data_IF_401437674954
#
_entry.id   IF_401437674954
#
_cell.length_a   1.000
_cell.length_b   1.000
_cell.length_c   1.000
_cell.angle_alpha   90.00
_cell.angle_beta   90.00
_cell.angle_gamma   90.00
#
_symmetry.space_group_name_H-M   'P 1'
#
loop_
_entity.id
_entity.type
_entity.pdbx_description
1 polymer ?
#
# COMPACT_ATOMS: atom_id res chain seq x y z
N UNK A 1 -28.29 6.43 3.67
CA UNK A 1 -28.04 7.36 4.74
C UNK A 1 -26.17 6.73 5.05
N UNK A 2 -25.48 7.38 4.49
CA UNK A 2 -23.72 7.02 4.99
C UNK A 2 -23.99 7.08 6.66
N UNK A 3 -23.44 6.33 7.29
CA UNK A 3 -22.99 6.84 9.02
C UNK A 3 -22.28 7.13 9.03
N UNK A 4 -21.86 8.36 9.44
CA UNK A 4 -21.31 9.78 9.70
C UNK A 4 -19.72 9.05 9.93
N UNK A 5 -18.54 9.31 9.31
CA UNK A 5 -17.12 8.51 10.04
C UNK A 5 -16.92 9.43 11.29
N UNK A 6 -17.10 8.78 12.39
CA UNK A 6 -16.60 9.25 13.58
C UNK A 6 -15.02 8.41 13.77
N UNK A 7 -13.82 9.43 13.08
CA UNK A 7 -12.67 9.00 13.35
C UNK A 7 -12.25 7.16 13.29
N UNK A 8 -13.04 6.41 12.13
CA UNK A 8 -12.93 5.37 12.20
C UNK A 8 -11.69 4.58 11.49
N UNK A 9 -11.02 3.84 12.55
CA UNK A 9 -9.37 3.04 11.80
C UNK A 9 -9.89 2.11 11.14
N UNK A 10 -9.57 2.02 9.87
CA UNK A 10 -9.49 0.71 9.41
C UNK A 10 -7.97 0.03 8.78
N UNK A 11 -7.56 -1.25 9.04
CA UNK A 11 -6.42 -1.00 8.58
C UNK A 11 -6.37 -1.89 7.28
N UNK A 12 -5.31 -1.68 6.73
CA UNK A 12 -4.76 -2.26 5.55
C UNK A 12 -5.05 -3.71 5.72
N UNK A 13 -5.52 -4.42 4.16
CA UNK A 13 -5.46 -5.49 3.74
C UNK A 13 -4.49 -6.47 4.16
N UNK A 14 -4.07 -6.93 5.61
CA UNK A 14 -3.04 -7.90 5.65
C UNK A 14 -2.38 -8.86 4.85
N UNK A 15 -3.20 -9.62 3.63
CA UNK A 15 -2.73 -10.50 2.56
C UNK A 15 -1.80 -9.94 1.71
N UNK A 16 -2.09 -8.38 1.26
CA UNK A 16 -0.80 -7.56 0.68
C UNK A 16 0.71 -7.18 1.15
N UNK A 17 0.38 -7.49 2.74
CA UNK A 17 1.44 -7.04 3.20
C UNK A 17 2.45 -8.22 3.49
N UNK A 18 1.95 -9.34 3.61
CA UNK A 18 2.25 -10.98 3.54
C UNK A 18 2.97 -11.11 2.36
N UNK A 19 2.74 -10.56 1.15
CA UNK A 19 2.69 -11.04 0.06
C UNK A 19 4.11 -10.35 -0.17
N UNK A 20 4.38 -8.93 0.14
CA UNK A 20 5.63 -8.01 -0.03
C UNK A 20 6.52 -9.17 0.88
N UNK A 21 6.04 -9.63 2.09
CA UNK A 21 7.63 -9.90 2.89
C UNK A 21 8.03 -11.40 2.37
N UNK A 22 6.91 -11.66 1.73
CA UNK A 22 6.90 -12.96 0.95
C UNK A 22 7.97 -13.39 -0.63
N UNK A 23 7.51 -12.18 -0.59
CA UNK A 23 8.88 -11.54 -2.25
C UNK A 23 9.80 -11.49 -1.55
N UNK A 24 10.04 -10.85 -0.32
CA UNK A 24 11.36 -10.33 0.05
C UNK A 24 12.44 -11.28 0.37
N UNK A 25 11.95 -11.84 1.36
CA UNK A 25 12.11 -13.73 1.70
C UNK A 25 12.49 -13.99 0.70
N UNK A 26 12.10 -14.62 -0.15
CA UNK A 26 12.32 -15.24 -1.23
C UNK A 26 13.60 -14.47 -2.01
N UNK A 27 13.45 -13.12 -2.79
CA UNK A 27 14.91 -12.35 -2.84
C UNK A 27 16.09 -12.76 -2.37
N UNK A 28 16.00 -12.11 -0.82
CA UNK A 28 17.29 -12.04 0.46
C UNK A 28 17.38 -13.82 0.30
N UNK A 29 16.75 -14.64 0.15
CA UNK A 29 17.17 -16.28 0.47
C UNK A 29 18.14 -16.33 -0.99
N UNK A 30 17.75 -16.14 -1.97
CA UNK A 30 18.33 -15.78 -3.78
C UNK A 30 19.43 -15.52 -3.38
N UNK A 31 19.60 -14.20 -2.51
CA UNK A 31 20.88 -13.35 -3.03
C UNK A 31 21.88 -13.84 -2.02
N UNK A 32 21.59 -14.41 -1.14
CA UNK A 32 22.44 -15.16 0.38
C UNK A 32 23.01 -16.22 -0.16
N UNK A 33 22.00 -16.95 -0.66
CA UNK A 33 22.54 -18.08 -1.88
C UNK A 33 24.07 -18.24 -2.70
N UNK A 34 23.30 -17.06 -3.80
CA UNK A 34 24.54 -16.37 -4.77
C UNK A 34 25.73 -16.18 -3.85
N UNK A 35 25.44 -15.63 -2.69
CA UNK A 35 26.80 -14.76 -2.14
C UNK A 35 27.68 -16.06 -1.81
N UNK A 36 27.21 -16.75 -1.01
CA UNK A 36 27.57 -17.72 -0.45
C UNK A 36 27.75 -19.46 -0.69
N UNK A 37 27.79 -19.29 -2.37
CA UNK A 37 28.23 -19.75 -3.66
C UNK A 37 30.09 -19.70 -3.81
N UNK A 38 29.91 -18.72 -3.40
CA UNK A 38 31.39 -17.78 -3.36
C UNK A 38 32.61 -17.86 -2.23
N UNK A 39 32.19 -18.20 -1.15
CA UNK A 39 33.07 -18.33 0.13
C UNK A 39 32.89 -19.83 0.49
N UNK A 40 34.22 -19.67 0.63
CA UNK A 40 35.19 -21.01 0.48
C UNK A 40 35.21 -21.47 2.05
N UNK A 41 34.60 -20.26 2.90
CA UNK A 41 34.54 -20.34 4.50
C UNK A 41 34.03 -21.37 5.41
N UNK A 42 32.59 -21.51 4.43
CA UNK A 42 31.75 -22.20 5.02
C UNK A 42 30.77 -23.61 4.55
N UNK A 43 30.54 -24.58 4.65
CA UNK A 43 29.47 -25.38 3.64
C UNK A 43 28.45 -24.61 3.29
N UNK A 44 28.45 -24.16 1.64
CA UNK A 44 26.82 -23.72 1.42
C UNK A 44 25.85 -24.24 2.12
N UNK A 45 25.81 -25.46 2.30
CA UNK A 45 24.45 -26.68 3.21
C UNK A 45 24.18 -25.90 4.22
N UNK A 46 25.18 -25.86 5.11
CA UNK A 46 25.31 -25.41 6.72
C UNK A 46 24.95 -24.30 6.52
N UNK A 47 25.53 -22.97 5.74
CA UNK A 47 24.93 -21.91 6.07
C UNK A 47 23.98 -21.67 5.50
N UNK A 48 22.94 -22.19 4.45
CA UNK A 48 22.06 -22.33 4.01
C UNK A 48 20.90 -22.42 5.44
N UNK A 49 20.74 -23.82 6.24
CA UNK A 49 20.21 -24.02 6.90
C UNK A 49 20.65 -23.56 8.64
N UNK A 50 21.32 -22.35 8.55
CA UNK A 50 21.22 -21.77 9.53
C UNK A 50 20.70 -20.37 9.35
N UNK A 51 21.06 -19.28 8.19
CA UNK A 51 20.85 -18.38 7.49
C UNK A 51 19.12 -18.00 7.19
N UNK A 52 18.66 -19.47 6.35
CA UNK A 52 17.12 -19.17 5.71
C UNK A 52 16.27 -19.25 6.91
N UNK A 53 16.30 -19.81 8.48
CA UNK A 53 15.26 -20.20 9.07
C UNK A 53 15.50 -18.68 9.81
N UNK A 54 16.56 -18.07 10.17
CA UNK A 54 16.67 -16.90 10.72
C UNK A 54 15.97 -15.68 9.98
N UNK A 55 16.54 -15.83 8.92
CA UNK A 55 15.59 -14.78 7.66
C UNK A 55 14.04 -14.64 7.23
N UNK A 56 13.53 -16.14 7.65
CA UNK A 56 12.07 -16.16 7.78
C UNK A 56 11.61 -15.42 8.98
N UNK A 57 11.92 -15.71 10.12
CA UNK A 57 11.75 -15.22 11.34
C UNK A 57 11.69 -13.57 11.14
N UNK A 58 12.72 -12.83 11.04
CA UNK A 58 13.11 -12.05 10.54
C UNK A 58 12.06 -10.99 9.67
N UNK A 59 11.76 -11.66 8.77
CA UNK A 59 10.32 -11.37 7.65
C UNK A 59 9.40 -11.38 7.89
N UNK A 60 8.80 -12.48 8.83
CA UNK A 60 7.56 -12.83 9.28
C UNK A 60 7.58 -11.34 10.84
N UNK A 61 8.66 -11.17 11.38
CA UNK A 61 8.63 -10.42 12.85
C UNK A 61 8.07 -8.74 12.15
N UNK A 62 8.66 -8.28 11.19
CA UNK A 62 8.68 -7.23 9.96
C UNK A 62 7.43 -7.25 9.73
N UNK A 63 6.70 -8.27 9.04
CA UNK A 63 5.45 -8.54 7.73
C UNK A 63 4.36 -8.17 9.52
N UNK A 64 4.81 -8.68 10.60
CA UNK A 64 3.59 -8.42 11.25
C UNK A 64 3.43 -6.94 12.03
N UNK A 65 5.11 -6.75 12.14
CA UNK A 65 4.68 -5.01 12.60
C UNK A 65 4.28 -3.95 11.78
N UNK A 66 4.66 -4.54 10.48
CA UNK A 66 3.68 -3.62 9.21
C UNK A 66 2.49 -3.56 9.47
N UNK A 67 1.93 -4.75 9.76
CA UNK A 67 0.58 -4.80 9.48
C UNK A 67 -0.20 -4.24 10.64
N UNK A 68 0.31 -4.09 11.75
CA UNK A 68 0.15 -3.67 12.79
C UNK A 68 0.18 -1.60 12.89
N UNK A 69 1.42 -1.26 12.25
CA UNK A 69 1.47 0.21 12.10
C UNK A 69 0.88 0.55 10.70
N UNK A 70 0.16 0.45 10.00
CA UNK A 70 -0.32 0.40 8.61
C UNK A 70 -1.90 0.47 9.04
N UNK A 71 -2.29 1.85 9.12
CA UNK A 71 -3.72 1.91 8.90
C UNK A 71 -3.94 3.40 8.28
N UNK A 72 -5.43 3.31 8.46
CA UNK A 72 -6.13 4.35 7.71
C UNK A 72 -6.91 5.38 8.80
N UNK A 73 -7.44 6.53 9.01
CA UNK A 73 -8.47 7.26 9.51
C UNK A 73 -8.90 7.98 8.81
N UNK A 74 -10.12 7.85 8.70
CA UNK A 74 -11.23 8.49 7.91
C UNK A 74 -11.88 9.45 9.20
N UNK A 75 -11.86 10.70 8.47
CA UNK A 75 -12.79 12.09 8.61
C UNK A 75 -13.68 12.58 7.63
N UNK A 76 -14.36 13.62 7.66
CA UNK A 76 -15.10 13.68 6.91
C UNK A 76 -14.32 14.92 6.04
N UNK A 77 -13.50 15.61 6.55
CA UNK A 77 -12.36 16.25 5.62
C UNK A 77 -11.21 15.89 4.97
N UNK A 78 -10.98 14.71 5.58
CA UNK A 78 -9.41 13.99 5.33
C UNK A 78 -9.49 12.53 5.33
N UNK A 79 -8.65 11.85 4.44
CA UNK A 79 -8.04 10.31 4.47
C UNK A 79 -6.68 10.85 5.63
N UNK A 80 -6.34 10.11 6.58
CA UNK A 80 -5.21 9.75 7.18
C UNK A 80 -4.37 8.35 6.98
N UNK A 81 -3.55 8.75 6.39
CA UNK A 81 -2.49 7.16 6.35
C UNK A 81 -1.31 7.29 6.97
N UNK A 82 -1.27 6.31 7.85
CA UNK A 82 -0.21 6.07 8.82
C UNK A 82 0.14 4.91 8.20
N UNK A 83 1.53 4.78 7.83
CA UNK A 83 2.47 3.83 7.58
C UNK A 83 4.01 4.09 8.77
N UNK A 84 4.42 2.94 9.47
CA UNK A 84 5.47 2.84 10.40
C UNK A 84 5.71 3.99 11.17
N UNK A 85 4.35 4.90 11.52
CA UNK A 85 5.04 5.88 12.20
C UNK A 85 4.72 7.43 11.26
N UNK A 86 4.86 7.13 10.08
CA UNK A 86 4.46 8.30 9.15
C UNK A 86 3.21 8.52 8.43
N UNK A 87 2.58 9.45 8.98
CA UNK A 87 1.71 10.26 8.80
C UNK A 87 0.89 10.73 7.08
N UNK A 88 0.94 10.93 6.23
CA UNK A 88 0.07 11.53 5.55
C UNK A 88 -1.42 11.41 5.24
N UNK A 89 -1.49 13.19 5.02
CA UNK A 89 -3.01 13.81 5.16
C UNK A 89 -3.23 14.21 3.70
N UNK A 90 -4.38 13.47 3.01
CA UNK A 90 -5.31 13.49 1.86
C UNK A 90 -6.40 14.04 2.09
N UNK A 91 -6.51 15.55 1.79
CA UNK A 91 -8.17 16.27 1.95
C UNK A 91 -8.97 15.81 0.79
N UNK A 92 -10.09 15.56 1.05
CA UNK A 92 -11.24 14.73 -0.23
C UNK A 92 -11.18 16.30 -1.11
N UNK A 93 -11.03 17.45 -0.74
CA UNK A 93 -11.35 18.70 -1.63
C UNK A 93 -10.47 18.46 -2.55
N UNK A 94 -9.25 18.02 -2.27
CA UNK A 94 -7.84 18.33 -3.10
C UNK A 94 -7.50 16.53 -4.38
N UNK A 95 -8.52 15.48 -3.80
CA UNK A 95 -9.02 14.65 -4.84
C UNK A 95 -9.64 14.83 -5.94
N UNK A 96 -9.61 15.18 -7.13
CA UNK A 96 -10.22 15.72 -8.01
C UNK A 96 -10.50 14.36 -9.11
N UNK A 97 -10.14 13.51 -9.11
CA UNK A 97 -10.12 12.06 -10.22
C UNK A 97 -9.60 10.81 -9.55
N UNK A 98 -10.69 9.68 -9.65
CA UNK A 98 -10.23 8.55 -9.11
C UNK A 98 -10.45 8.00 -10.48
N UNK A 99 -9.34 6.82 -10.60
CA UNK A 99 -9.44 5.71 -11.95
C UNK A 99 -10.41 4.50 -11.21
N UNK A 100 -11.78 4.67 -11.71
CA UNK A 100 -12.05 3.33 -11.04
C UNK A 100 -12.14 1.72 -11.60
N UNK A 101 -11.74 2.40 -12.81
CA UNK A 101 -11.40 0.71 -13.63
C UNK A 101 -9.96 -0.01 -12.96
N UNK A 102 -9.26 0.88 -13.11
CA UNK A 102 -7.69 0.52 -12.82
C UNK A 102 -7.69 -0.01 -11.29
N UNK A 103 -8.63 1.16 -10.41
CA UNK A 103 -8.91 0.53 -8.77
C UNK A 103 -9.45 -0.54 -8.67
N UNK A 104 -10.22 -0.70 -9.18
CA UNK A 104 -10.58 -2.53 -9.14
C UNK A 104 -9.91 -3.34 -9.60
N UNK A 105 -9.44 -3.10 -10.44
CA UNK A 105 -8.64 -4.44 -11.20
C UNK A 105 -6.94 -4.63 -10.38
N UNK A 106 -6.99 -3.39 -9.71
CA UNK A 106 -5.65 -3.46 -8.82
C UNK A 106 -5.67 -3.54 -7.53
N UNK A 107 -7.01 -3.40 -6.91
CA UNK A 107 -7.41 -3.45 -5.46
C UNK A 107 -6.68 -2.29 -4.73
N UNK A 108 -6.39 -1.68 -5.38
CA UNK A 108 -5.62 0.06 -5.16
C UNK A 108 -6.76 1.07 -5.40
N UNK A 109 -6.71 2.20 -5.03
CA UNK A 109 -7.14 3.35 -5.16
C UNK A 109 -6.24 4.20 -6.08
N UNK A 110 -6.10 4.20 -7.16
CA UNK A 110 -5.28 5.03 -7.54
C UNK A 110 -6.22 6.48 -8.29
N UNK A 111 -5.40 7.57 -7.81
CA UNK A 111 -6.58 8.73 -7.29
C UNK A 111 -5.44 10.22 -7.83
N UNK A 112 -5.98 11.43 -8.61
CA UNK A 112 -5.21 12.50 -8.88
C UNK A 112 -5.52 13.82 -7.54
N UNK A 113 -4.41 14.12 -7.41
CA UNK A 113 -4.29 15.10 -6.69
C UNK A 113 -4.85 16.65 -7.34
N UNK A 114 -5.14 17.84 -7.09
CA UNK A 114 -5.68 19.07 -7.43
C UNK A 114 -4.30 19.43 -8.02
N UNK A 115 -2.71 19.05 -7.86
CA UNK A 115 -1.43 18.91 -8.50
C UNK A 115 -1.37 18.59 -9.66
N UNK A 116 -2.21 17.55 -9.86
CA UNK A 116 -1.68 16.62 -11.18
C UNK A 116 -1.22 15.23 -10.78
N UNK A 117 -0.89 15.31 -9.32
CA UNK A 117 0.27 14.00 -9.26
C UNK A 117 -0.71 12.98 -8.86
N UNK A 118 -0.76 11.89 -9.51
CA UNK A 118 -1.27 10.64 -8.75
C UNK A 118 -0.67 10.13 -7.51
N UNK A 119 -1.25 9.46 -7.30
CA UNK A 119 -1.38 8.31 -5.48
C UNK A 119 -1.76 7.52 -6.08
N UNK A 120 -1.48 6.18 -5.02
CA UNK A 120 -1.67 5.00 -4.52
C UNK A 120 -2.25 5.08 -3.34
N UNK A 121 -3.13 4.00 -2.67
CA UNK A 121 -3.79 3.85 -2.03
C UNK A 121 -4.11 2.49 -1.80
N UNK A 122 -3.56 1.31 -0.87
CA UNK A 122 -4.31 -0.03 -1.15
C UNK A 122 -5.71 -0.43 -0.41
N UNK A 123 -6.31 -0.84 -0.70
CA UNK A 123 -7.95 -0.94 -0.41
C UNK A 123 -7.42 -1.74 1.09
N UNK A 124 -8.57 -0.86 1.91
CA UNK A 124 -8.76 -1.89 3.31
C UNK A 124 -9.24 -3.11 3.17
N UNK A 125 -9.50 -3.55 4.07
CA UNK A 125 -10.16 -4.93 4.19
C UNK A 125 -11.59 -4.90 3.14
N UNK A 126 -12.38 -4.15 3.68
CA UNK A 126 -13.44 -4.02 3.41
C UNK A 126 -13.86 -2.88 2.10
N UNK A 127 -12.79 -2.32 1.63
CA UNK A 127 -12.63 -1.51 0.33
C UNK A 127 -13.68 0.03 0.56
N UNK A 128 -13.43 0.02 2.07
CA UNK A 128 -14.12 1.16 2.57
C UNK A 128 -13.66 3.01 2.21
N UNK A 129 -12.35 2.96 2.07
CA UNK A 129 -11.36 3.86 1.57
C UNK A 129 -12.14 4.61 0.11
N UNK A 130 -12.17 3.64 0.15
CA UNK A 130 -12.79 4.28 -2.02
C UNK A 130 -14.18 4.01 -1.64
N UNK A 131 -14.99 3.79 -1.43
CA UNK A 131 -16.13 3.85 -1.00
C UNK A 131 -16.32 5.73 -0.55
N UNK A 132 -15.97 5.61 0.83
CA UNK A 132 -15.80 7.43 1.53
C UNK A 132 -15.30 7.80 -0.04
N UNK A 133 -14.33 7.76 -0.56
CA UNK A 133 -13.71 8.61 -1.72
C UNK A 133 -14.56 8.97 -2.30
N UNK A 134 -14.79 8.19 -3.29
CA UNK A 134 -16.30 8.35 -4.25
C UNK A 134 -17.26 9.15 -3.27
N UNK A 135 -17.68 9.31 -2.26
CA UNK A 135 -18.81 9.86 -1.65
C UNK A 135 -18.39 11.60 -1.13
N UNK A 136 -17.04 11.60 -0.81
CA UNK A 136 -16.57 12.56 -0.60
C UNK A 136 -15.68 13.78 -1.21
N UNK A 137 -15.55 13.33 -2.31
CA UNK A 137 -14.53 13.96 -3.47
C UNK A 137 -15.12 14.49 -4.31
N UNK A 138 -14.95 16.10 -5.05
CA UNK A 138 -15.63 16.07 -5.95
C UNK A 138 -14.75 15.59 -7.21
N UNK A 139 -15.04 14.87 -7.45
CA UNK A 139 -14.35 13.88 -8.79
C UNK A 139 -14.94 14.76 -9.99
N UNK A 140 -13.85 15.19 -10.73
CA UNK A 140 -14.10 15.65 -12.57
C UNK A 140 -14.73 14.25 -13.45
N UNK A 141 -15.23 14.60 -14.28
CA UNK A 141 -15.48 13.22 -15.41
C UNK A 141 -14.21 13.38 -15.42
N UNK A 142 -14.29 12.11 -16.45
CA UNK A 142 -13.25 11.64 -17.40
C UNK A 142 -12.53 12.65 -18.53
N UNK A 143 -13.74 13.18 -19.09
CA UNK A 143 -13.80 14.09 -20.50
C UNK A 143 -12.71 15.30 -19.60
N UNK A 144 -13.49 16.22 -17.91
CA UNK A 144 -12.80 17.08 -17.78
C UNK A 144 -11.63 17.58 -16.75
N UNK A 145 -11.06 15.93 -16.39
CA UNK A 145 -9.71 15.67 -16.09
C UNK A 145 -8.70 15.61 -16.73
N UNK A 146 -9.31 14.91 -18.36
CA UNK A 146 -8.62 15.17 -19.48
C UNK A 146 -8.09 16.23 -19.97
N UNK A 147 -9.15 16.92 -20.15
CA UNK A 147 -8.94 18.64 -20.84
C UNK A 147 -8.01 18.88 -19.68
N UNK A 148 -8.01 18.95 -18.91
CA UNK A 148 -7.23 19.92 -17.43
C UNK A 148 -6.04 19.08 -17.60
N UNK A 149 -5.76 17.84 -17.64
CA UNK A 149 -4.15 17.32 -17.25
C UNK A 149 -4.17 15.94 -18.59
N UNK A 150 -4.30 16.41 -19.83
CA UNK A 150 -3.74 16.08 -20.95
C UNK A 150 -2.36 15.13 -20.97
N UNK A 151 -1.55 15.28 -20.25
CA UNK A 151 -0.21 14.60 -19.92
C UNK A 151 -0.32 13.64 -19.04
N UNK A 152 -1.69 13.72 -18.01
CA UNK A 152 -1.85 12.19 -17.15
C UNK A 152 -1.76 10.59 -18.02
N UNK A 153 -1.51 9.84 -17.25
CA UNK A 153 -1.52 8.58 -17.90
C UNK A 153 -2.47 7.82 -17.50
N UNK A 154 -3.79 7.56 -18.07
CA UNK A 154 -4.87 6.68 -17.76
C UNK A 154 -4.77 5.86 -18.79
#
# INVERSE_FOLDING_TARGET
MAKQPNNKKLRVSAGRIITIYAVLFVVMTLIFYISFQHDNFWPLETSFFIYTPVLFVVSLFFAILSINATYYVIDKHKLVHTKMGTSKEYYWKDIIYIDEEWSKKHKMMLFYMADGKERYLAFDKEGLIYQYALNYARLLSYEEFKARFPKANL
#
